data_IF_043463091137
#
_entry.id   IF_043463091137
#
_cell.length_a   1.000
_cell.length_b   1.000
_cell.length_c   1.000
_cell.angle_alpha   90.00
_cell.angle_beta   90.00
_cell.angle_gamma   90.00
#
_symmetry.space_group_name_H-M   'P 1'
#
loop_
_entity.id
_entity.type
_entity.pdbx_description
1 polymer ?
#
# COMPACT_ATOMS: atom_id res chain seq x y z
N UNK A 1 -6.58 -33.45 2.41
CA UNK A 1 -7.52 -32.24 2.13
C UNK A 1 -6.63 -31.30 1.05
N UNK A 2 -7.18 -30.94 -0.47
CA UNK A 2 -6.37 -30.03 -1.01
C UNK A 2 -6.84 -28.59 -0.41
N UNK A 3 -6.53 -27.82 -0.37
CA UNK A 3 -7.09 -26.29 0.09
C UNK A 3 -7.64 -25.97 -1.40
N UNK A 4 -8.74 -24.80 -1.35
CA UNK A 4 -9.69 -24.26 -2.44
C UNK A 4 -8.10 -23.34 -3.04
N UNK A 5 -7.71 -23.38 -4.17
CA UNK A 5 -7.46 -22.69 -5.01
C UNK A 5 -7.86 -21.16 -5.62
N UNK A 6 -7.01 -20.20 -4.71
CA UNK A 6 -7.38 -18.77 -5.45
C UNK A 6 -7.84 -18.45 -6.85
N UNK A 7 -8.65 -17.68 -6.81
CA UNK A 7 -9.30 -17.71 -8.36
C UNK A 7 -7.69 -16.95 -9.02
N UNK A 8 -7.60 -17.08 -10.72
CA UNK A 8 -6.65 -16.43 -11.04
C UNK A 8 -6.50 -15.07 -11.41
N UNK A 9 -7.64 -14.45 -11.55
CA UNK A 9 -7.44 -13.01 -11.23
C UNK A 9 -7.04 -12.23 -10.15
N UNK A 10 -7.36 -13.05 -8.82
CA UNK A 10 -6.91 -12.57 -7.46
C UNK A 10 -4.99 -12.48 -7.35
N UNK A 11 -4.64 -13.77 -7.90
CA UNK A 11 -3.25 -13.90 -8.19
C UNK A 11 -2.82 -13.14 -9.04
N UNK A 12 -3.24 -12.29 -10.07
CA UNK A 12 -2.80 -11.47 -11.11
C UNK A 12 -2.80 -10.10 -10.28
N UNK A 13 -4.01 -9.92 -9.76
CA UNK A 13 -4.08 -8.82 -8.66
C UNK A 13 -2.85 -8.67 -7.67
N UNK A 14 -2.70 -9.53 -6.96
CA UNK A 14 -1.63 -9.70 -6.12
C UNK A 14 -0.28 -9.51 -6.56
N UNK A 15 -0.18 -10.48 -7.78
CA UNK A 15 1.52 -10.01 -8.24
C UNK A 15 1.87 -8.91 -9.19
N UNK A 16 0.59 -7.90 -8.94
CA UNK A 16 0.55 -6.99 -9.62
C UNK A 16 0.81 -5.28 -8.23
N UNK A 17 0.35 -5.79 -7.35
CA UNK A 17 1.04 -5.26 -6.21
C UNK A 17 2.32 -5.28 -5.54
N UNK A 18 2.49 -6.53 -5.49
CA UNK A 18 3.71 -6.99 -5.09
C UNK A 18 5.33 -6.79 -5.87
N UNK A 19 4.96 -6.32 -7.45
CA UNK A 19 5.87 -6.18 -8.04
C UNK A 19 6.10 -4.54 -8.75
N UNK A 20 4.98 -3.78 -7.96
CA UNK A 20 5.14 -2.22 -7.55
C UNK A 20 5.62 -1.89 -5.77
N UNK A 21 4.96 -2.55 -5.34
CA UNK A 21 5.04 -2.87 -3.79
C UNK A 21 6.65 -2.85 -3.55
N UNK A 22 7.71 -4.14 -4.13
CA UNK A 22 8.87 -4.46 -4.20
C UNK A 22 9.53 -3.11 -4.95
N UNK A 23 9.33 -2.44 -5.77
CA UNK A 23 10.14 -1.36 -6.94
C UNK A 23 10.66 -2.40 -8.16
N UNK A 24 10.12 -3.63 -8.26
CA UNK A 24 10.58 -4.58 -9.14
C UNK A 24 10.78 -3.63 -10.97
N UNK A 25 11.80 -3.86 -11.37
CA UNK A 25 12.11 -2.60 -12.59
C UNK A 25 11.21 -3.86 -13.86
N UNK A 26 11.58 -4.99 -13.79
CA UNK A 26 10.50 -5.50 -14.87
C UNK A 26 9.13 -5.71 -14.86
N UNK A 27 8.55 -5.66 -13.86
CA UNK A 27 7.46 -5.63 -13.66
C UNK A 27 6.45 -4.73 -13.57
N UNK A 28 5.44 -4.17 -14.47
CA UNK A 28 4.33 -2.89 -14.32
C UNK A 28 3.48 -3.09 -15.71
N UNK A 29 4.34 -2.98 -16.87
CA UNK A 29 3.34 -2.07 -17.55
C UNK A 29 2.55 -3.79 -18.57
N UNK A 30 2.99 -4.59 -19.06
CA UNK A 30 3.05 -5.88 -19.81
C UNK A 30 1.80 -6.43 -18.83
N UNK A 31 1.50 -6.45 -17.42
CA UNK A 31 0.42 -7.21 -17.12
C UNK A 31 -0.69 -6.00 -16.76
N UNK A 32 -0.56 -5.18 -16.81
CA UNK A 32 -2.21 -3.83 -17.33
C UNK A 32 -2.99 -5.20 -18.06
N UNK A 33 -2.36 -4.76 -19.37
CA UNK A 33 -3.06 -5.09 -20.38
C UNK A 33 -4.18 -6.71 -20.06
N UNK A 34 -2.61 -7.06 -19.54
CA UNK A 34 -3.08 -8.96 -19.10
C UNK A 34 -4.19 -8.77 -18.07
N UNK A 35 -4.28 -7.68 -17.24
CA UNK A 35 -5.45 -7.73 -16.63
C UNK A 35 -6.74 -7.41 -16.94
N UNK A 36 -6.78 -6.63 -17.86
CA UNK A 36 -7.71 -5.71 -18.71
C UNK A 36 -8.32 -6.83 -19.59
N UNK A 37 -7.65 -7.62 -20.60
CA UNK A 37 -7.81 -9.05 -20.95
C UNK A 37 -9.10 -10.06 -20.18
N UNK A 38 -7.97 -10.34 -18.74
CA UNK A 38 -8.99 -10.91 -18.22
C UNK A 38 -10.13 -10.69 -17.67
N UNK A 39 -10.83 -9.09 -18.41
CA UNK A 39 -12.11 -8.47 -17.86
C UNK A 39 -12.56 -7.67 -16.33
N UNK A 40 -10.76 -7.73 -15.48
CA UNK A 40 -10.88 -6.89 -14.32
C UNK A 40 -11.17 -5.48 -14.86
N UNK A 41 -12.38 -4.46 -13.93
CA UNK A 41 -13.13 -3.30 -14.49
C UNK A 41 -11.02 -2.82 -14.33
N UNK A 42 -11.06 -1.26 -14.70
CA UNK A 42 -9.80 -0.23 -14.80
C UNK A 42 -10.21 0.08 -12.96
N UNK A 43 -11.07 0.39 -12.33
CA UNK A 43 -11.29 1.23 -10.79
C UNK A 43 -10.79 -0.39 -9.55
N UNK A 44 -11.02 -1.66 -10.16
CA UNK A 44 -10.09 -2.39 -9.08
C UNK A 44 -8.41 -2.57 -9.30
N UNK A 45 -8.09 -2.12 -10.86
CA UNK A 45 -6.32 -1.99 -10.97
C UNK A 45 -5.76 -0.57 -10.31
N UNK A 46 -6.93 0.04 -10.49
CA UNK A 46 -6.85 1.49 -10.30
C UNK A 46 -6.30 1.13 -8.67
N UNK A 47 -7.69 0.88 -8.07
CA UNK A 47 -7.17 0.53 -5.86
C UNK A 47 -5.68 -0.48 -5.90
N UNK A 48 -5.78 -1.00 -6.60
CA UNK A 48 -4.21 -2.27 -6.34
C UNK A 48 -3.19 -0.89 -6.31
N UNK A 49 -3.27 -0.63 -7.50
CA UNK A 49 -1.89 0.67 -7.57
C UNK A 49 -1.52 1.57 -6.55
N UNK A 50 -2.53 2.24 -6.16
CA UNK A 50 -2.92 2.58 -5.43
C UNK A 50 -2.63 2.24 -4.10
N UNK A 51 -3.02 1.37 -3.78
CA UNK A 51 -2.30 0.29 -1.87
C UNK A 51 -1.19 0.17 -2.62
N UNK A 52 -0.61 -0.86 -3.35
CA UNK A 52 0.38 -1.08 -3.38
C UNK A 52 1.74 0.18 -3.70
N UNK A 53 1.35 1.57 -4.23
CA UNK A 53 2.34 2.48 -4.16
C UNK A 53 2.12 3.23 -2.75
N UNK A 54 0.95 3.22 -1.74
CA UNK A 54 1.56 3.72 -0.42
C UNK A 54 1.92 3.02 0.23
N UNK A 55 2.19 1.84 0.24
CA UNK A 55 3.04 0.74 1.10
C UNK A 55 4.04 1.35 0.54
N UNK A 56 4.70 0.85 -0.63
CA UNK A 56 5.90 1.33 -1.21
C UNK A 56 6.54 2.06 0.04
N UNK A 57 5.69 3.90 -0.74
CA UNK A 57 6.08 4.98 0.00
C UNK A 57 6.17 5.23 1.52
N UNK A 58 5.45 4.40 1.88
CA UNK A 58 5.23 4.19 3.77
C UNK A 58 6.34 3.86 3.98
N UNK A 59 6.89 2.73 3.57
CA UNK A 59 8.40 2.20 3.79
C UNK A 59 9.61 2.59 4.15
N UNK A 60 9.66 3.43 2.39
CA UNK A 60 10.37 4.55 2.10
C UNK A 60 10.82 5.47 2.92
N UNK A 61 9.78 6.30 3.25
CA UNK A 61 9.70 6.82 4.17
C UNK A 61 10.02 6.76 5.53
N UNK A 62 9.83 5.88 5.98
CA UNK A 62 9.91 4.63 7.87
C UNK A 62 11.78 4.55 7.60
N UNK A 63 12.00 3.94 6.20
CA UNK A 63 13.77 3.46 6.43
C UNK A 63 14.21 5.02 6.06
N UNK A 64 13.96 5.62 5.26
CA UNK A 64 14.76 7.55 5.57
C UNK A 64 14.56 8.35 6.79
N UNK A 65 13.71 7.97 7.61
CA UNK A 65 13.75 8.47 8.89
C UNK A 65 14.36 7.87 10.01
N UNK A 66 14.44 6.86 9.96
CA UNK A 66 15.67 5.81 10.37
C UNK A 66 16.83 6.48 10.26
N UNK A 67 17.65 6.29 9.00
CA UNK A 67 18.84 6.95 8.67
C UNK A 67 19.25 8.32 8.83
N UNK A 68 18.23 9.24 8.75
CA UNK A 68 18.16 10.44 9.28
C UNK A 68 18.14 10.45 10.63
N UNK A 69 17.85 9.92 11.64
CA UNK A 69 17.71 9.99 13.26
C UNK A 69 19.40 9.06 13.12
N UNK A 70 19.70 7.90 12.62
CA UNK A 70 21.05 7.45 13.22
C UNK A 70 22.13 8.74 12.37
N UNK A 71 21.54 9.07 11.37
CA UNK A 71 22.98 10.28 10.88
C UNK A 71 22.97 11.44 11.62
N UNK A 72 22.28 11.73 12.56
CA UNK A 72 21.90 13.10 12.96
C UNK A 72 21.32 14.25 12.44
N UNK A 73 20.72 14.08 10.93
CA UNK A 73 19.83 14.80 10.52
C UNK A 73 18.50 14.94 10.80
N UNK A 74 19.28 16.25 11.84
CA UNK A 74 17.71 16.96 12.22
C UNK A 74 16.58 17.54 11.26
N UNK A 75 15.78 16.57 11.15
CA UNK A 75 14.99 16.64 10.30
C UNK A 75 13.69 18.48 10.88
N UNK A 76 13.27 19.28 9.54
CA UNK A 76 12.37 20.06 9.89
C UNK A 76 11.59 19.94 10.59
N UNK A 77 11.01 20.54 11.47
CA UNK A 77 9.89 20.25 12.61
C UNK A 77 8.49 20.16 12.22
N UNK A 78 8.80 20.83 11.01
CA UNK A 78 7.73 21.38 9.67
C UNK A 78 7.01 19.49 9.55
N UNK A 79 7.54 18.60 9.34
CA UNK A 79 7.30 16.97 8.97
C UNK A 79 6.60 16.29 10.45
N UNK A 80 6.66 16.73 11.45
CA UNK A 80 6.44 16.01 12.69
C UNK A 80 4.93 16.04 12.76
N UNK A 81 4.46 15.23 12.47
CA UNK A 81 3.31 14.64 12.36
C UNK A 81 2.72 14.68 13.30
N UNK A 82 2.33 15.32 14.26
CA UNK A 82 1.72 15.28 15.74
C UNK A 82 0.42 14.27 15.97
N UNK A 83 0.41 13.16 15.89
CA UNK A 83 -0.50 12.13 16.39
C UNK A 83 -0.90 13.01 18.00
N UNK A 84 -2.04 13.29 17.55
CA UNK A 84 -3.38 13.56 18.69
C UNK A 84 -4.09 13.81 17.98
N UNK A 85 -5.55 12.71 18.49
CA UNK A 85 -6.30 12.80 17.48
C UNK A 85 -7.57 13.77 18.82
N UNK A 86 -7.80 14.74 18.48
CA UNK A 86 -9.11 15.33 18.86
C UNK A 86 -10.18 15.02 18.01
N UNK A 87 -11.07 14.35 17.78
CA UNK A 87 -12.56 14.42 17.32
C UNK A 87 -13.45 13.39 17.73
N UNK A 88 -14.63 13.11 17.96
CA UNK A 88 -15.06 12.01 18.78
C UNK A 88 -15.09 11.10 17.78
N UNK A 89 -14.81 10.14 18.19
CA UNK A 89 -14.42 8.23 17.84
C UNK A 89 -15.81 7.89 17.73
N UNK A 90 -16.08 7.15 16.31
CA UNK A 90 -16.83 6.37 15.98
C UNK A 90 -16.41 4.99 16.13
N UNK A 91 -16.31 4.26 17.25
CA UNK A 91 -15.51 2.96 17.21
C UNK A 91 -16.27 1.89 16.52
N UNK A 92 -15.22 1.49 15.29
CA UNK A 92 -15.28 0.57 14.79
C UNK A 92 -14.15 -0.25 15.38
N UNK A 93 -14.45 -1.21 16.18
CA UNK A 93 -12.86 -2.46 16.23
C UNK A 93 -12.32 -2.49 15.70
N UNK A 94 -11.30 -2.11 14.28
CA UNK A 94 -10.25 -2.49 13.93
C UNK A 94 -9.08 -2.96 14.13
N UNK A 95 -8.75 -4.13 14.75
CA UNK A 95 -7.48 -3.87 15.14
C UNK A 95 -6.60 -3.65 14.57
N UNK A 96 -5.46 -2.99 15.58
CA UNK A 96 -4.52 -2.01 15.23
C UNK A 96 -3.78 -2.68 14.03
N UNK A 97 -4.32 -1.33 12.99
CA UNK A 97 -3.73 -1.28 11.67
C UNK A 97 -2.76 -0.84 11.63
N UNK A 98 -1.89 -1.93 11.04
CA UNK A 98 0.19 -1.97 10.76
C UNK A 98 0.46 -0.33 10.16
N UNK A 99 -0.89 -0.14 8.85
CA UNK A 99 -0.03 1.09 8.06
C UNK A 99 -1.21 1.96 8.37
N UNK A 100 -0.98 3.17 7.72
CA UNK A 100 -1.64 4.60 7.54
C UNK A 100 -2.57 4.52 6.51
N UNK A 101 -4.28 4.96 6.29
CA UNK A 101 -4.93 4.57 5.42
C UNK A 101 -4.72 5.33 4.22
N UNK A 102 -4.97 4.74 2.94
CA UNK A 102 -4.51 5.48 1.39
C UNK A 102 -4.81 6.17 1.20
N UNK A 103 -4.85 7.14 0.48
CA UNK A 103 -5.05 8.56 -0.05
C UNK A 103 -6.85 8.98 -0.61
N UNK A 104 -7.51 7.33 -0.88
CA UNK A 104 -8.73 7.21 -1.26
C UNK A 104 -9.32 6.90 -0.07
N UNK A 105 -9.05 6.74 1.38
CA UNK A 105 -9.87 6.37 2.54
C UNK A 105 -9.69 5.41 2.80
N UNK A 106 -8.92 3.91 1.94
CA UNK A 106 -9.23 2.68 2.59
C UNK A 106 -8.47 1.65 3.67
N UNK A 107 -8.47 1.13 4.33
CA UNK A 107 -7.47 0.41 4.82
C UNK A 107 -6.84 -0.71 4.18
N UNK A 108 -5.44 -0.30 4.97
CA UNK A 108 -4.24 -1.13 4.42
C UNK A 108 -4.24 -2.77 4.58
N UNK A 109 -4.83 -2.99 5.85
CA UNK A 109 -5.41 -4.25 6.50
C UNK A 109 -6.40 -4.78 6.37
#
# INVERSE_FOLDING_TARGET
>A
MSAPELHSSIIALVSLASGIASKHPDMGLCQLEKLRGMGIPDEQIATVIEIARHIRDEAAQKLDAAFDEKAGIALPEAQRITTEPTLPELQIETGNSCCSTTPSGQSCC
#
